data_IF_240100391305
#
_entry.id   IF_240100391305
#
_cell.length_a   1.000
_cell.length_b   1.000
_cell.length_c   1.000
_cell.angle_alpha   90.00
_cell.angle_beta   90.00
_cell.angle_gamma   90.00
#
_symmetry.space_group_name_H-M   'P 1'
#
loop_
_entity.id
_entity.type
_entity.pdbx_description
1 polymer ?
#
# COMPACT_ATOMS: atom_id res chain seq x y z
N UNK A 1 7.09 0.13 6.60
CA UNK A 1 7.17 0.90 5.60
C UNK A 1 7.71 2.74 5.83
N UNK A 2 8.04 3.08 7.39
CA UNK A 2 8.37 3.95 7.76
C UNK A 2 9.50 4.68 7.20
N UNK A 3 10.18 4.26 7.08
CA UNK A 3 11.48 4.16 5.76
C UNK A 3 11.42 4.63 4.38
N UNK A 4 10.11 4.32 3.95
CA UNK A 4 10.19 4.83 2.45
C UNK A 4 8.94 5.46 2.18
N UNK A 5 8.19 6.26 3.70
CA UNK A 5 6.72 7.03 3.56
C UNK A 5 6.80 7.81 2.31
N UNK A 6 6.02 7.81 1.54
CA UNK A 6 5.73 8.28 0.01
C UNK A 6 4.16 8.54 -0.27
N UNK A 7 3.52 9.32 -0.93
CA UNK A 7 2.55 9.26 -1.38
C UNK A 7 1.87 8.03 -2.24
N UNK A 8 2.90 6.95 -3.07
CA UNK A 8 3.32 5.89 -3.84
C UNK A 8 3.39 4.70 -2.82
N UNK A 9 3.63 4.79 -1.44
CA UNK A 9 3.68 3.86 -1.03
C UNK A 9 2.85 3.61 0.29
N UNK A 10 1.88 2.45 0.79
CA UNK A 10 0.56 2.14 1.48
C UNK A 10 1.90 2.53 2.67
N UNK A 11 0.51 3.74 3.31
CA UNK A 11 0.97 4.42 4.46
C UNK A 11 0.85 3.44 6.28
N UNK A 12 1.69 3.48 6.65
CA UNK A 12 1.41 2.59 7.91
C UNK A 12 1.19 3.59 9.15
N UNK A 13 0.37 3.42 9.55
CA UNK A 13 0.21 3.99 10.67
C UNK A 13 0.63 3.55 12.41
N UNK A 14 0.98 2.01 12.47
CA UNK A 14 1.80 1.63 13.54
C UNK A 14 1.71 0.14 13.71
N UNK A 15 1.31 -0.09 14.57
CA UNK A 15 0.97 -1.71 15.04
C UNK A 15 0.22 -1.59 16.90
N UNK A 16 -0.61 -2.36 16.36
CA UNK A 16 -1.31 -2.95 17.57
C UNK A 16 -0.84 -4.09 18.31
N UNK A 17 -0.79 -4.34 19.78
CA UNK A 17 -0.30 -5.59 20.33
C UNK A 17 -1.70 -5.96 20.71
N UNK A 18 -1.84 -7.18 20.57
CA UNK A 18 -3.59 -7.70 21.68
C UNK A 18 -2.42 -9.18 22.06
N UNK A 19 -2.96 -9.05 23.43
CA UNK A 19 -2.66 -10.12 24.30
C UNK A 19 -1.03 -10.10 24.88
N UNK A 20 -0.48 -8.66 24.95
CA UNK A 20 0.65 -8.39 25.53
C UNK A 20 1.56 -9.13 26.38
N UNK A 21 0.79 -9.28 27.61
CA UNK A 21 1.42 -10.30 28.37
C UNK A 21 1.05 -11.56 28.16
N UNK A 22 0.39 -12.21 27.22
CA UNK A 22 0.36 -13.52 26.89
C UNK A 22 1.68 -14.32 26.47
N UNK A 23 1.34 -15.56 26.28
CA UNK A 23 2.85 -16.42 25.76
C UNK A 23 3.22 -15.95 24.62
N UNK A 24 1.75 -15.69 23.87
CA UNK A 24 2.19 -15.36 22.30
C UNK A 24 1.33 -14.13 22.07
N UNK A 25 1.78 -13.18 22.14
CA UNK A 25 1.31 -11.44 21.54
C UNK A 25 0.85 -11.60 19.78
N UNK A 26 0.06 -11.16 20.14
CA UNK A 26 -0.11 -11.20 18.54
C UNK A 26 -0.10 -9.75 17.94
N UNK A 27 0.26 -9.65 16.57
CA UNK A 27 0.61 -8.08 16.03
C UNK A 27 0.18 -7.58 14.99
N UNK A 28 -0.70 -6.53 15.30
CA UNK A 28 -1.37 -6.32 14.09
C UNK A 28 -1.09 -4.91 13.23
N UNK A 29 -0.64 -5.15 11.94
CA UNK A 29 0.05 -3.80 11.51
C UNK A 29 -1.40 -2.98 11.03
N UNK A 30 -1.65 -1.63 11.23
CA UNK A 30 -2.56 -0.26 11.06
C UNK A 30 -2.32 0.19 9.97
N UNK A 31 -2.65 0.15 8.54
CA UNK A 31 -2.41 0.70 7.57
C UNK A 31 -3.47 1.86 7.11
N UNK A 32 -3.18 2.75 5.91
CA UNK A 32 -4.33 3.08 5.07
C UNK A 32 -5.16 2.35 4.76
N UNK A 33 -6.31 2.17 4.03
CA UNK A 33 -7.21 1.52 3.49
C UNK A 33 -7.92 1.91 2.21
N UNK A 34 -7.15 1.05 1.11
CA UNK A 34 -7.61 1.95 -0.07
C UNK A 34 -8.88 1.18 -0.76
N UNK A 35 -9.51 2.08 -0.70
CA UNK A 35 -11.38 1.71 -0.94
C UNK A 35 -11.78 1.10 -2.21
N UNK A 36 -10.35 1.16 -3.28
CA UNK A 36 -10.41 0.66 -4.43
C UNK A 36 -9.92 -1.10 -4.43
N UNK A 37 -9.47 -1.73 -3.29
CA UNK A 37 -8.95 -2.87 -3.58
C UNK A 37 -7.68 -2.71 -3.70
N UNK A 38 -6.95 -4.13 -4.18
CA UNK A 38 -5.72 -4.09 -5.32
C UNK A 38 -5.82 -3.56 -6.85
N UNK A 39 -4.59 -3.39 -7.25
CA UNK A 39 -4.43 -2.87 -8.34
C UNK A 39 -4.82 -3.96 -9.45
N UNK A 40 -5.25 -5.36 -9.36
CA UNK A 40 -5.50 -6.52 -9.85
C UNK A 40 -7.20 -6.67 -10.20
N UNK A 41 -7.83 -6.01 -8.54
CA UNK A 41 -9.04 -5.99 -8.42
C UNK A 41 -9.78 -4.87 -9.45
N UNK A 42 -9.02 -3.24 -9.44
CA UNK A 42 -9.34 -2.34 -10.02
C UNK A 42 -9.22 -2.42 -11.71
N UNK A 43 -7.97 -3.20 -12.28
CA UNK A 43 -8.10 -3.88 -13.65
C UNK A 43 -8.89 -4.92 -14.20
N UNK A 44 -9.50 -5.89 -13.19
CA UNK A 44 -10.57 -6.98 -13.59
C UNK A 44 -12.12 -6.48 -13.35
N UNK A 45 -12.53 -5.38 -12.58
CA UNK A 45 -13.71 -4.69 -12.64
C UNK A 45 -14.27 -4.57 -13.61
N UNK A 46 -15.09 -4.13 -13.73
CA UNK A 46 -15.90 -3.34 -14.76
C UNK A 46 -16.25 -2.38 -15.30
N UNK A 47 -15.32 -1.17 -14.79
CA UNK A 47 -14.73 -0.06 -14.58
C UNK A 47 -13.76 -0.07 -15.76
N UNK A 48 -14.68 1.37 -16.81
CA UNK A 48 -14.05 1.32 -18.41
C UNK A 48 -12.89 2.84 -17.99
N UNK A 49 -11.48 2.03 -17.67
CA UNK A 49 -10.18 2.94 -17.25
C UNK A 49 -10.09 3.71 -19.00
N UNK A 50 -9.91 5.11 -18.69
CA UNK A 50 -9.19 5.70 -19.43
C UNK A 50 -7.53 5.43 -20.06
N UNK A 51 -6.91 5.19 -21.34
CA UNK A 51 -5.43 5.27 -21.25
C UNK A 51 -4.99 6.22 -20.50
N UNK A 52 -5.66 7.89 -20.15
CA UNK A 52 -4.80 8.64 -19.18
C UNK A 52 -4.84 8.01 -18.47
N UNK A 53 -5.89 6.80 -17.45
CA UNK A 53 -6.17 7.16 -16.16
C UNK A 53 -5.05 5.92 -16.01
N UNK A 54 -4.97 5.02 -16.64
CA UNK A 54 -4.16 3.82 -16.98
C UNK A 54 -2.29 3.95 -16.63
N UNK A 55 -2.14 5.58 -17.79
CA UNK A 55 -0.64 5.93 -17.63
C UNK A 55 -0.46 6.48 -16.62
N UNK A 56 -1.33 7.46 -15.90
CA UNK A 56 -1.14 7.60 -14.41
C UNK A 56 -0.64 6.23 -13.36
N UNK A 57 -1.60 5.04 -13.34
CA UNK A 57 -1.52 4.21 -12.38
C UNK A 57 -0.31 3.45 -12.57
N UNK A 58 0.04 3.24 -14.09
CA UNK A 58 1.93 2.72 -14.30
C UNK A 58 2.84 4.02 -13.26
N UNK A 59 2.74 5.38 -14.03
CA UNK A 59 3.16 5.83 -13.11
C UNK A 59 3.94 5.92 -11.50
N UNK A 60 2.23 5.82 -11.13
CA UNK A 60 2.54 5.79 -9.81
C UNK A 60 3.18 4.16 -8.99
N UNK A 61 3.18 3.49 -9.96
CA UNK A 61 3.52 1.97 -9.65
C UNK A 61 4.75 2.35 -10.17
N UNK A 62 5.69 3.47 -10.45
CA UNK A 62 7.06 3.20 -10.70
C UNK A 62 7.51 4.26 -9.84
N UNK A 63 7.04 5.34 -9.18
CA UNK A 63 7.17 5.87 -8.10
C UNK A 63 7.55 5.42 -6.74
N UNK A 64 6.31 4.55 -6.68
CA UNK A 64 6.55 3.60 -5.46
C UNK A 64 7.93 2.68 -5.33
N UNK A 65 8.20 1.98 -6.79
CA UNK A 65 9.10 1.13 -6.69
C UNK A 65 10.47 1.96 -6.78
N UNK A 66 10.66 3.48 -7.45
CA UNK A 66 11.62 3.66 -7.12
C UNK A 66 12.27 4.32 -5.84
N UNK A 67 10.83 4.79 -5.25
CA UNK A 67 11.22 4.87 -3.93
C UNK A 67 12.03 3.62 -2.84
N UNK A 68 11.43 2.84 -3.49
CA UNK A 68 11.49 1.52 -2.23
C UNK A 68 13.43 0.46 -3.04
N UNK A 69 13.36 0.98 -4.16
CA UNK A 69 14.46 0.12 -4.45
C UNK A 69 15.85 1.28 -4.32
N UNK A 70 15.53 2.46 -4.49
CA UNK A 70 16.91 3.72 -4.96
C UNK A 70 17.45 4.25 -3.46
N UNK A 71 16.83 3.87 -2.26
CA UNK A 71 16.87 4.84 -1.32
C UNK A 71 17.70 3.76 -0.50
N UNK A 72 18.24 2.61 -0.44
CA UNK A 72 19.10 2.19 0.23
C UNK A 72 20.57 1.95 -0.21
#
# INVERSE_FOLDING_TARGET
MKRFESPNILRMFGICVKDEEGPSPQFLIIMEYCDKGSLRQVLDSDCKLSWTRKAYMCLDAAKGLYRSVFND
#
